data_IF_967236842669
#
_entry.id   IF_967236842669
#
_cell.length_a   1.000
_cell.length_b   1.000
_cell.length_c   1.000
_cell.angle_alpha   90.00
_cell.angle_beta   90.00
_cell.angle_gamma   90.00
#
_symmetry.space_group_name_H-M   'P 1'
#
loop_
_entity.id
_entity.type
_entity.pdbx_description
1 polymer ?
#
# COMPACT_ATOMS: atom_id res chain seq x y z
N UNK A 1 39.10 -49.41 4.98
CA UNK A 1 38.09 -49.47 3.52
C UNK A 1 38.83 -49.03 2.99
N UNK A 2 39.24 -49.31 1.82
CA UNK A 2 40.02 -48.01 0.88
C UNK A 2 39.05 -47.95 -0.52
N UNK A 3 39.03 -46.82 -0.08
CA UNK A 3 37.61 -46.07 -1.51
C UNK A 3 38.99 -46.12 -3.00
N UNK A 4 38.89 -47.17 -3.47
CA UNK A 4 39.81 -46.83 -4.59
C UNK A 4 39.62 -46.08 -5.76
N UNK A 5 40.97 -45.93 -6.14
CA UNK A 5 41.34 -44.66 -6.61
C UNK A 5 40.11 -44.23 -8.02
N UNK A 6 39.43 -45.38 -8.59
CA UNK A 6 38.61 -45.75 -9.80
C UNK A 6 37.71 -45.14 -9.11
N UNK A 7 37.16 -45.12 -8.78
CA UNK A 7 35.41 -44.64 -7.89
C UNK A 7 36.08 -42.83 -8.13
N UNK A 8 37.29 -42.72 -7.24
CA UNK A 8 37.35 -40.59 -7.50
C UNK A 8 37.61 -40.31 -8.85
N UNK A 9 37.55 -41.43 -9.89
CA UNK A 9 37.79 -40.50 -11.02
C UNK A 9 36.37 -40.49 -11.66
N UNK A 10 35.53 -41.46 -11.83
CA UNK A 10 34.63 -41.80 -12.21
C UNK A 10 33.83 -40.70 -11.55
N UNK A 11 33.40 -40.31 -10.20
CA UNK A 11 32.65 -39.30 -9.38
C UNK A 11 33.30 -37.87 -10.17
N UNK A 12 34.45 -37.76 -10.28
CA UNK A 12 35.01 -36.34 -11.18
C UNK A 12 34.00 -36.16 -12.84
N UNK A 13 34.70 -37.36 -12.95
CA UNK A 13 34.16 -37.48 -14.82
C UNK A 13 32.96 -36.85 -14.31
N UNK A 14 31.90 -38.03 -13.55
CA UNK A 14 30.81 -37.68 -13.83
C UNK A 14 30.01 -35.64 -13.74
N UNK A 15 30.88 -35.68 -12.50
CA UNK A 15 30.42 -34.40 -12.43
C UNK A 15 31.04 -32.93 -13.37
N UNK A 16 32.23 -33.31 -14.30
CA UNK A 16 32.90 -32.36 -15.52
C UNK A 16 31.70 -32.61 -16.08
N UNK A 17 31.35 -33.74 -16.60
CA UNK A 17 30.26 -34.20 -17.76
C UNK A 17 28.60 -32.88 -17.49
N UNK A 18 28.62 -32.97 -15.84
CA UNK A 18 27.48 -32.16 -15.78
C UNK A 18 27.44 -30.74 -15.84
N UNK A 19 28.79 -30.52 -15.30
CA UNK A 19 28.77 -28.72 -16.03
C UNK A 19 28.69 -28.17 -17.00
N UNK A 20 29.52 -29.18 -17.92
CA UNK A 20 30.03 -29.04 -19.11
C UNK A 20 28.75 -29.09 -20.04
N UNK A 21 27.24 -30.20 -19.76
CA UNK A 21 25.95 -30.40 -20.04
C UNK A 21 25.25 -28.88 -19.14
N UNK A 22 25.23 -28.52 -18.51
CA UNK A 22 24.75 -27.38 -18.02
C UNK A 22 25.31 -26.11 -18.72
N UNK A 23 26.60 -26.01 -18.89
CA UNK A 23 27.12 -24.80 -19.42
C UNK A 23 26.57 -24.37 -20.82
N UNK A 24 26.89 -26.03 -21.54
CA UNK A 24 26.26 -25.94 -23.11
C UNK A 24 24.65 -25.54 -23.01
N UNK A 25 23.68 -25.92 -22.17
CA UNK A 25 22.52 -25.42 -22.03
C UNK A 25 22.03 -24.37 -21.67
N UNK A 26 22.76 -23.36 -21.07
CA UNK A 26 23.11 -22.18 -20.48
C UNK A 26 23.09 -21.55 -22.12
N UNK A 27 24.25 -21.77 -22.39
CA UNK A 27 24.45 -21.07 -23.95
C UNK A 27 23.78 -20.72 -25.02
N UNK A 28 22.77 -21.88 -24.81
CA UNK A 28 21.58 -22.20 -25.80
C UNK A 28 20.74 -20.97 -25.38
N UNK A 29 20.51 -20.71 -24.00
CA UNK A 29 19.37 -19.79 -23.53
C UNK A 29 19.90 -18.37 -23.55
N UNK A 30 21.36 -18.16 -23.72
CA UNK A 30 21.59 -16.39 -23.71
C UNK A 30 22.00 -16.32 -25.64
N UNK A 31 22.22 -17.55 -26.11
CA UNK A 31 22.46 -16.63 -27.11
C UNK A 31 21.01 -16.86 -28.47
N UNK A 32 19.62 -17.39 -27.57
CA UNK A 32 18.84 -16.92 -28.55
C UNK A 32 18.49 -15.59 -28.84
N UNK A 33 18.43 -15.21 -29.95
CA UNK A 33 18.27 -13.73 -30.19
C UNK A 33 16.59 -13.32 -29.98
N UNK A 34 16.09 -13.01 -29.28
CA UNK A 34 14.49 -12.22 -28.97
C UNK A 34 14.22 -11.05 -30.08
N UNK A 35 14.10 -11.51 -30.98
CA UNK A 35 13.18 -10.62 -32.27
C UNK A 35 11.71 -10.03 -31.31
N UNK A 36 11.82 -9.30 -31.62
CA UNK A 36 9.75 -9.08 -30.74
C UNK A 36 9.03 -8.99 -32.27
N UNK A 37 8.54 -10.06 -32.06
CA UNK A 37 7.21 -10.37 -32.98
C UNK A 37 6.13 -8.96 -32.40
N UNK A 38 6.10 -8.44 -32.36
CA UNK A 38 4.94 -7.22 -32.25
C UNK A 38 3.50 -7.95 -32.79
N UNK A 39 2.28 -8.09 -32.22
CA UNK A 39 1.20 -9.02 -32.83
C UNK A 39 0.71 -7.71 -33.28
N UNK A 40 -0.06 -8.11 -34.72
CA UNK A 40 -0.47 -7.45 -34.96
C UNK A 40 -1.81 -6.39 -34.54
N UNK A 41 -1.68 -4.89 -34.63
CA UNK A 41 -2.73 -4.03 -34.05
C UNK A 41 -4.06 -4.41 -34.13
N UNK A 42 -4.59 -5.60 -33.57
CA UNK A 42 -6.09 -5.17 -33.58
C UNK A 42 -6.67 -4.20 -32.80
N UNK A 43 -7.69 -3.67 -33.62
CA UNK A 43 -7.96 -2.69 -32.42
C UNK A 43 -8.74 -2.88 -31.44
N UNK A 44 -8.62 -3.56 -30.16
CA UNK A 44 -9.13 -3.93 -29.14
C UNK A 44 -9.44 -2.28 -28.40
N UNK A 45 -10.40 -1.96 -28.85
CA UNK A 45 -11.14 -0.89 -28.29
C UNK A 45 -12.35 -1.36 -27.02
N UNK A 46 -11.65 -2.22 -26.12
CA UNK A 46 -12.90 -3.34 -25.64
C UNK A 46 -12.43 -3.34 -24.17
N UNK A 47 -10.75 -3.23 -23.76
CA UNK A 47 -10.24 -2.96 -22.06
C UNK A 47 -10.81 -2.04 -21.28
N UNK A 48 -10.92 -0.94 -21.95
CA UNK A 48 -11.49 0.25 -20.97
C UNK A 48 -12.90 -0.07 -20.75
N UNK A 49 -14.16 -0.55 -21.00
CA UNK A 49 -14.89 -0.67 -20.42
C UNK A 49 -15.33 -1.81 -19.47
N UNK A 50 -14.83 -2.74 -19.78
CA UNK A 50 -14.19 -4.03 -18.24
C UNK A 50 -13.75 -2.94 -17.10
N UNK A 51 -13.11 -2.65 -17.53
CA UNK A 51 -12.40 -2.03 -15.70
C UNK A 51 -13.37 -0.98 -15.75
N UNK A 52 -13.84 -0.06 -16.52
CA UNK A 52 -14.68 1.05 -15.71
C UNK A 52 -16.33 0.51 -15.59
N UNK A 53 -16.12 -0.75 -16.09
CA UNK A 53 -17.95 -1.49 -15.36
C UNK A 53 -17.96 -2.27 -14.10
N UNK A 54 -16.43 -2.65 -14.20
CA UNK A 54 -15.97 -3.08 -12.57
C UNK A 54 -15.83 -1.72 -11.45
N UNK A 55 -15.67 -0.73 -11.72
CA UNK A 55 -15.37 0.43 -11.04
C UNK A 55 -16.92 1.07 -10.77
N UNK A 56 -17.41 1.21 -11.74
CA UNK A 56 -18.97 1.63 -11.51
C UNK A 56 -20.30 0.31 -10.84
N UNK A 57 -19.58 -0.51 -10.66
CA UNK A 57 -20.67 -1.74 -9.85
C UNK A 57 -20.36 -1.75 -8.26
N UNK A 58 -19.07 -1.13 -7.73
CA UNK A 58 -18.66 -1.23 -6.28
C UNK A 58 -19.39 0.07 -5.86
N UNK A 59 -20.03 -0.62 -4.31
CA UNK A 59 -20.71 0.38 -3.72
C UNK A 59 -19.91 1.29 -3.09
N UNK A 60 -19.75 2.82 -2.96
CA UNK A 60 -18.84 3.50 -2.01
C UNK A 60 -19.67 3.61 -0.79
N UNK A 61 -18.23 3.16 -0.16
CA UNK A 61 -18.28 3.27 1.18
C UNK A 61 -17.16 3.87 1.98
N UNK A 62 -17.58 5.51 2.55
CA UNK A 62 -17.08 6.44 3.17
C UNK A 62 -17.23 6.66 4.56
N UNK A 63 -15.14 6.31 5.18
CA UNK A 63 -15.74 6.47 6.81
C UNK A 63 -14.74 8.03 6.86
N UNK A 64 -15.19 8.61 8.04
CA UNK A 64 -14.76 10.31 8.60
C UNK A 64 -14.36 10.03 10.30
N UNK A 65 -13.36 10.40 9.89
CA UNK A 65 -12.24 10.22 11.22
C UNK A 65 -11.40 10.81 11.62
N UNK A 66 -10.87 11.13 13.11
CA UNK A 66 -9.67 11.26 13.15
C UNK A 66 -8.74 10.39 14.03
N UNK A 67 -7.77 10.63 13.94
CA UNK A 67 -6.57 9.77 14.06
C UNK A 67 -6.09 9.58 15.42
N UNK A 68 -6.30 10.73 16.33
CA UNK A 68 -5.94 10.29 18.03
C UNK A 68 -7.36 10.30 18.18
N UNK A 69 -8.31 10.30 17.93
CA UNK A 69 -9.91 9.75 18.62
C UNK A 69 -9.89 8.59 19.07
N UNK A 70 -10.77 8.43 20.23
CA UNK A 70 -10.56 7.02 20.89
C UNK A 70 -11.70 6.05 20.39
N UNK A 71 -12.76 7.03 19.38
CA UNK A 71 -13.97 6.32 19.25
C UNK A 71 -13.76 5.98 17.58
N UNK A 72 -13.14 6.74 17.06
CA UNK A 72 -12.34 6.28 15.78
C UNK A 72 -11.99 4.96 15.90
N UNK A 73 -10.64 4.12 16.97
CA UNK A 73 -10.58 3.41 17.11
C UNK A 73 -11.44 2.38 17.47
N UNK A 74 -12.08 2.59 18.08
CA UNK A 74 -13.32 1.45 18.61
C UNK A 74 -14.44 1.20 17.06
N UNK A 75 -14.76 2.00 16.01
CA UNK A 75 -15.55 2.27 15.18
C UNK A 75 -14.51 1.52 13.96
N UNK A 76 -13.30 1.83 14.15
CA UNK A 76 -12.56 0.73 13.13
C UNK A 76 -11.77 -0.47 13.55
N UNK A 77 -12.23 -0.95 14.55
CA UNK A 77 -11.95 -2.38 15.75
C UNK A 77 -13.56 -2.94 15.23
N UNK A 78 -14.39 -2.17 15.42
CA UNK A 78 -15.93 -3.32 15.94
C UNK A 78 -16.30 -2.92 14.41
N UNK A 79 -16.33 -2.10 13.99
CA UNK A 79 -17.27 -1.81 12.11
C UNK A 79 -16.74 -1.83 11.11
N UNK A 80 -15.59 -0.95 11.16
CA UNK A 80 -14.69 -0.70 9.89
C UNK A 80 -14.45 -2.18 9.03
N UNK A 81 -13.37 -2.70 10.16
CA UNK A 81 -12.46 -3.71 9.56
C UNK A 81 -13.37 -4.99 9.40
N UNK A 82 -14.29 -5.47 10.47
CA UNK A 82 -15.38 -6.55 10.14
C UNK A 82 -15.98 -6.33 8.94
N UNK A 83 -16.38 -5.23 8.51
CA UNK A 83 -17.00 -5.48 7.62
C UNK A 83 -16.28 -5.61 6.05
N UNK A 84 -14.77 -4.51 6.08
CA UNK A 84 -14.17 -5.14 4.93
C UNK A 84 -13.92 -6.13 4.72
N UNK A 85 -13.10 -6.88 5.75
CA UNK A 85 -12.49 -8.47 5.58
C UNK A 85 -13.69 -9.59 4.72
N UNK A 86 -15.20 -8.87 5.35
CA UNK A 86 -16.05 -9.42 4.47
C UNK A 86 -16.24 -8.80 2.74
N UNK A 87 -16.29 -7.79 2.70
CA UNK A 87 -16.62 -6.94 1.24
C UNK A 87 -16.12 -6.09 0.48
N UNK A 88 -14.45 -5.99 1.16
CA UNK A 88 -13.17 -5.19 0.73
C UNK A 88 -13.66 -5.31 -0.90
N UNK A 89 -13.92 -6.67 -1.98
CA UNK A 89 -14.16 -6.60 -2.81
C UNK A 89 -15.35 -5.87 -3.85
N UNK A 90 -15.70 -5.60 -2.56
CA UNK A 90 -17.33 -4.93 -3.63
C UNK A 90 -18.05 -3.56 -3.11
N UNK A 91 -17.04 -3.04 -2.79
CA UNK A 91 -16.89 -1.41 -2.33
C UNK A 91 -15.91 -0.73 -2.29
N UNK A 92 -16.06 0.47 -3.16
CA UNK A 92 -14.69 1.50 -3.25
C UNK A 92 -15.09 2.09 -1.75
N UNK A 93 -13.86 1.60 -1.10
CA UNK A 93 -13.34 2.71 0.16
C UNK A 93 -12.71 3.54 0.09
N UNK A 94 -12.75 4.36 0.87
CA UNK A 94 -12.53 5.80 1.23
C UNK A 94 -12.58 6.18 2.56
N UNK A 95 -10.77 6.45 3.45
CA UNK A 95 -10.94 6.65 4.44
C UNK A 95 -10.74 8.85 4.40
N UNK A 96 -11.71 9.22 5.19
CA UNK A 96 -11.40 10.50 5.19
C UNK A 96 -11.64 11.35 6.63
N UNK A 97 -10.88 12.41 6.81
CA UNK A 97 -10.57 13.26 8.00
C UNK A 97 -11.73 14.33 8.63
N UNK A 98 -11.46 14.43 9.54
CA UNK A 98 -12.19 15.39 10.03
C UNK A 98 -11.60 16.38 10.73
N UNK A 99 -11.31 17.46 10.49
CA UNK A 99 -10.38 19.13 11.04
C UNK A 99 -11.25 20.37 10.46
N UNK A 100 -10.53 21.42 10.53
CA UNK A 100 -10.89 22.89 10.14
C UNK A 100 -10.12 23.30 9.08
N UNK A 101 -10.34 23.15 7.81
CA UNK A 101 -9.06 24.00 6.70
C UNK A 101 -8.79 25.26 7.22
N UNK A 102 -7.91 26.04 7.54
CA UNK A 102 -7.05 27.53 7.65
C UNK A 102 -7.32 28.42 6.48
N UNK A 103 -7.22 29.41 6.91
CA UNK A 103 -7.45 30.29 5.82
C UNK A 103 -5.39 30.85 5.12
N UNK A 104 -4.56 30.18 6.06
CA UNK A 104 -3.52 29.97 4.92
C UNK A 104 -2.96 28.39 4.63
N UNK A 105 -4.42 28.14 3.98
CA UNK A 105 -3.86 26.65 3.23
C UNK A 105 -3.43 25.48 4.43
N UNK A 106 -3.29 25.45 5.42
CA UNK A 106 -3.44 24.67 6.48
C UNK A 106 -4.45 24.04 6.93
N UNK A 107 -4.47 23.09 7.71
CA UNK A 107 -5.93 22.26 8.50
C UNK A 107 -5.06 22.23 10.10
N UNK A 108 -6.68 22.74 11.15
CA UNK A 108 -6.77 22.66 12.22
C UNK A 108 -7.34 21.38 12.69
N UNK A 109 -6.82 20.20 13.89
CA UNK A 109 -7.39 19.14 14.20
C UNK A 109 -7.88 19.19 15.29
N UNK A 110 -8.73 18.66 15.76
CA UNK A 110 -9.51 18.86 17.37
C UNK A 110 -8.40 18.27 18.28
N UNK A 111 -7.42 17.28 18.06
CA UNK A 111 -6.45 16.70 19.16
C UNK A 111 -5.33 17.33 18.65
N UNK A 112 -5.15 18.54 18.28
CA UNK A 112 -3.92 19.47 17.88
C UNK A 112 -3.64 18.83 16.92
N UNK A 113 -1.65 19.48 16.14
CA UNK A 113 -0.89 19.07 15.19
C UNK A 113 -0.61 17.61 14.71
N UNK A 114 -0.29 16.56 16.09
CA UNK A 114 -0.37 15.44 16.22
C UNK A 114 -1.33 14.84 15.87
N UNK A 115 -2.45 14.97 15.92
CA UNK A 115 -3.21 14.34 15.25
C UNK A 115 -3.09 14.87 13.59
N UNK A 116 -3.24 16.03 13.17
CA UNK A 116 -2.93 16.21 11.86
C UNK A 116 -1.85 15.25 11.16
N UNK A 117 -0.72 15.15 11.91
CA UNK A 117 0.26 14.25 11.06
C UNK A 117 0.13 13.10 11.45
N UNK A 118 -0.65 12.25 12.03
CA UNK A 118 -1.63 11.66 11.98
C UNK A 118 -2.61 11.12 10.70
N UNK A 119 -3.02 12.10 10.29
CA UNK A 119 -4.31 11.63 9.55
C UNK A 119 -3.49 11.91 8.38
N UNK A 120 -2.45 12.33 8.22
CA UNK A 120 -2.00 12.62 6.60
C UNK A 120 -1.10 11.26 6.59
N UNK A 121 -0.39 11.06 7.89
CA UNK A 121 0.40 9.24 7.63
C UNK A 121 -0.61 8.21 6.97
N UNK A 122 -2.06 8.72 7.37
CA UNK A 122 -2.97 7.46 7.46
C UNK A 122 -3.28 7.42 5.60
N UNK A 123 -3.60 9.15 5.14
CA UNK A 123 -3.61 9.61 3.94
C UNK A 123 -2.59 8.81 2.72
N UNK A 124 -1.39 9.32 3.07
CA UNK A 124 -0.24 8.77 2.79
C UNK A 124 -0.20 7.34 2.60
N UNK A 125 -0.60 6.22 3.70
CA UNK A 125 -0.75 4.73 3.70
C UNK A 125 -1.62 4.60 2.32
N UNK A 126 -2.73 5.49 2.34
CA UNK A 126 -3.76 4.77 1.42
C UNK A 126 -3.53 5.05 -0.33
N UNK A 127 -2.46 6.38 -0.30
CA UNK A 127 -1.74 6.65 -1.65
C UNK A 127 -1.37 5.76 -2.08
N UNK A 128 -0.15 5.87 -1.21
CA UNK A 128 1.06 4.53 -1.54
C UNK A 128 0.48 2.94 -1.86
N UNK A 129 -0.25 2.52 -0.83
CA UNK A 129 -0.56 1.02 -0.42
C UNK A 129 -2.86 1.08 -0.52
N UNK A 130 -2.59 1.29 -2.25
CA UNK A 130 -3.98 1.67 -2.31
C UNK A 130 -4.87 -0.48 -1.81
N UNK A 131 -3.94 -1.32 -1.66
CA UNK A 131 -4.98 -2.14 -1.16
C UNK A 131 -5.38 -2.23 0.23
N UNK A 132 -6.77 -2.16 0.40
CA UNK A 132 -7.02 -1.63 2.20
C UNK A 132 -6.62 -2.99 2.81
N UNK A 133 -6.28 -3.85 2.85
CA UNK A 133 -5.59 -4.85 3.78
C UNK A 133 -4.92 -4.42 4.02
N UNK A 134 -3.61 -3.74 3.54
CA UNK A 134 -2.31 -2.95 3.69
C UNK A 134 -2.75 -1.95 5.14
N UNK A 135 -3.17 -1.08 4.06
CA UNK A 135 -3.37 0.86 4.39
C UNK A 135 -4.74 0.85 5.73
N UNK A 136 -5.69 -0.20 5.26
CA UNK A 136 -6.70 0.12 6.88
C UNK A 136 -5.63 -1.30 7.73
N UNK A 137 -4.93 -1.57 7.82
CA UNK A 137 -4.43 -2.71 8.35
C UNK A 137 -3.36 -1.82 9.49
N UNK A 138 -2.32 -0.92 8.87
CA UNK A 138 -1.71 0.33 9.17
C UNK A 138 -2.87 1.00 10.34
N UNK A 139 -3.58 1.96 9.57
CA UNK A 139 -4.15 2.74 10.37
C UNK A 139 -5.56 2.20 11.51
N UNK A 140 -5.38 0.83 11.74
CA UNK A 140 -6.17 0.04 12.45
C UNK A 140 -4.62 -0.31 13.75
N UNK A 141 -3.32 -0.60 13.14
CA UNK A 141 -2.44 -0.76 14.03
C UNK A 141 -1.94 0.79 14.79
N UNK A 142 -1.41 1.66 14.21
CA UNK A 142 -1.60 3.25 14.68
C UNK A 142 -2.33 3.47 15.92
N UNK A 143 -4.07 2.98 15.60
CA UNK A 143 -5.25 3.32 15.95
C UNK A 143 -5.41 2.85 17.60
N UNK A 144 -4.76 1.48 17.62
CA UNK A 144 -4.87 0.83 19.13
C UNK A 144 -3.69 1.77 19.82
N UNK A 145 -2.68 2.26 19.66
CA UNK A 145 -2.11 3.38 19.98
C UNK A 145 -2.25 4.57 20.09
N UNK A 146 -3.42 5.33 19.80
CA UNK A 146 -3.39 6.59 19.20
C UNK A 146 -3.00 7.89 20.20
N UNK A 147 -2.89 7.56 21.18
CA UNK A 147 -2.22 8.38 22.22
C UNK A 147 -0.70 8.90 21.82
N UNK A 148 -0.07 7.95 21.34
CA UNK A 148 1.53 7.87 20.47
C UNK A 148 1.51 8.55 19.66
N UNK A 149 0.53 8.53 18.80
CA UNK A 149 0.50 9.35 17.14
C UNK A 149 1.15 10.33 17.50
N UNK A 150 1.82 10.97 16.42
CA UNK A 150 2.51 9.90 15.15
C UNK A 150 4.13 9.92 15.66
N UNK A 151 4.29 9.46 17.35
CA UNK A 151 5.41 9.14 17.83
C UNK A 151 6.10 8.14 16.61
N UNK A 152 7.58 8.11 16.04
CA UNK A 152 8.52 7.66 15.28
C UNK A 152 8.55 5.89 15.33
N UNK A 153 8.66 5.27 16.73
CA UNK A 153 8.60 4.08 17.09
C UNK A 153 7.16 3.14 16.21
N UNK A 154 5.85 4.15 16.79
CA UNK A 154 4.96 3.48 16.43
C UNK A 154 4.33 3.40 15.14
N UNK A 155 4.70 4.68 14.08
CA UNK A 155 4.81 4.26 12.95
C UNK A 155 5.32 3.33 12.42
N UNK A 156 7.04 3.19 12.45
CA UNK A 156 7.60 2.37 11.81
C UNK A 156 7.45 1.23 12.54
N UNK A 157 7.15 0.54 13.77
CA UNK A 157 6.43 -0.66 13.78
C UNK A 157 5.31 -0.94 12.86
N UNK A 158 3.98 0.03 13.25
CA UNK A 158 3.03 -0.48 12.31
C UNK A 158 3.22 -0.30 11.07
N UNK A 159 4.09 0.07 10.08
CA UNK A 159 4.81 0.13 9.06
C UNK A 159 5.20 -1.15 8.86
N UNK A 160 6.06 -1.55 9.47
CA UNK A 160 6.76 -2.89 9.11
C UNK A 160 5.74 -3.84 9.39
N UNK A 161 4.80 -4.12 10.59
CA UNK A 161 3.78 -5.14 10.64
C UNK A 161 3.03 -5.19 9.04
N UNK A 162 2.65 -4.13 8.38
CA UNK A 162 1.62 -4.18 7.44
C UNK A 162 2.40 -4.04 5.84
N UNK A 163 3.94 -3.96 6.49
CA UNK A 163 4.61 -4.17 4.24
C UNK A 163 4.51 -3.39 3.58
N UNK A 164 4.84 -1.70 4.68
CA UNK A 164 4.64 -0.27 4.12
C UNK A 164 6.26 0.34 4.61
N UNK A 165 6.61 0.56 3.13
CA UNK A 165 7.62 1.21 3.53
C UNK A 165 7.94 2.83 4.22
N UNK A 166 8.47 2.57 5.67
CA UNK A 166 8.39 3.83 5.92
C UNK A 166 9.30 4.41 5.56
N UNK A 167 10.43 4.44 4.53
CA UNK A 167 10.84 5.70 4.37
C UNK A 167 9.67 6.56 3.17
N UNK A 168 9.29 5.93 2.22
CA UNK A 168 8.30 6.47 0.98
C UNK A 168 7.15 6.96 1.92
N UNK A 169 6.54 6.46 2.76
CA UNK A 169 5.52 6.70 3.92
C UNK A 169 5.79 8.16 4.12
N UNK A 170 7.42 8.26 4.65
CA UNK A 170 7.63 9.53 5.46
C UNK A 170 7.83 10.65 4.32
N UNK A 171 8.40 9.87 3.08
CA UNK A 171 8.62 11.05 1.96
C UNK A 171 7.70 11.62 1.30
N UNK A 172 6.09 10.83 1.52
CA UNK A 172 5.23 10.90 1.13
C UNK A 172 4.50 11.87 2.00
N UNK A 173 4.69 12.00 3.12
CA UNK A 173 3.82 12.96 4.49
C UNK A 173 4.98 14.45 4.72
N UNK A 174 6.24 14.00 4.88
CA UNK A 174 6.75 15.65 4.79
C UNK A 174 7.81 16.11 4.01
N UNK A 175 8.04 15.22 2.53
CA UNK A 175 8.65 16.13 1.69
C UNK A 175 8.10 16.96 0.85
N UNK A 176 9.00 18.01 0.11
CA UNK A 176 8.38 19.10 -0.26
C UNK A 176 8.12 19.97 0.84
N UNK A 177 8.37 20.15 1.61
CA UNK A 177 8.34 20.68 2.98
C UNK A 177 7.17 19.99 3.76
N UNK A 178 6.58 19.37 3.39
CA UNK A 178 5.30 19.08 3.64
C UNK A 178 4.18 19.10 3.10
N UNK A 179 4.29 19.59 1.78
CA UNK A 179 3.41 20.27 1.12
C UNK A 179 2.18 19.37 0.52
N UNK A 180 2.94 18.25 -0.08
CA UNK A 180 1.79 17.34 -0.57
C UNK A 180 1.49 16.62 0.39
N UNK A 181 1.46 16.04 1.88
CA UNK A 181 1.07 15.70 2.86
C UNK A 181 -0.20 16.66 3.51
N UNK A 182 -0.08 18.05 3.58
CA UNK A 182 -0.89 18.77 4.02
C UNK A 182 -2.29 18.73 3.06
N UNK A 183 -1.83 18.92 1.73
CA UNK A 183 -2.79 18.90 0.69
C UNK A 183 -3.45 17.86 0.49
N UNK A 184 -2.77 16.48 0.75
CA UNK A 184 -4.33 15.72 1.20
C UNK A 184 -4.85 15.41 2.25
N UNK A 185 -4.58 16.08 3.18
CA UNK A 185 -5.39 16.22 4.35
C UNK A 185 -6.04 17.24 4.15
N UNK A 186 -6.22 18.85 3.32
CA UNK A 186 -6.98 19.73 3.59
C UNK A 186 -8.30 19.13 2.51
N UNK A 187 -7.38 18.62 1.17
CA UNK A 187 -8.84 17.98 0.34
C UNK A 187 -9.43 16.90 1.08
N UNK A 188 -9.32 15.81 2.03
CA UNK A 188 -10.30 15.13 3.03
C UNK A 188 -10.46 16.04 3.60
N UNK A 189 -10.34 16.91 4.30
CA UNK A 189 -10.93 17.67 5.32
C UNK A 189 -12.26 18.36 4.52
N UNK A 190 -11.89 18.91 3.69
CA UNK A 190 -13.34 19.33 2.42
C UNK A 190 -13.95 18.70 2.26
N UNK A 191 -13.42 17.19 1.67
CA UNK A 191 -14.54 16.26 1.65
C UNK A 191 -15.25 16.33 2.44
N UNK A 192 -14.60 16.16 4.26
CA UNK A 192 -15.96 15.43 5.06
C UNK A 192 -16.49 16.65 5.39
N UNK A 193 -16.75 18.36 4.95
CA UNK A 193 -17.25 18.86 5.18
C UNK A 193 -18.23 19.25 4.50
N UNK A 194 -18.25 18.43 2.80
CA UNK A 194 -19.06 19.12 2.45
C UNK A 194 -20.39 17.54 2.08
N UNK A 195 -19.72 16.58 2.14
CA UNK A 195 -20.64 15.93 2.80
C UNK A 195 -21.34 15.56 4.20
N UNK A 196 -21.11 16.50 4.61
CA UNK A 196 -21.66 16.35 5.99
C UNK A 196 -22.59 17.55 5.89
N UNK A 197 -22.51 18.81 5.27
CA UNK A 197 -23.59 19.94 4.72
C UNK A 197 -24.95 19.32 3.66
N UNK A 198 -24.13 18.30 2.76
CA UNK A 198 -25.40 17.66 1.99
C UNK A 198 -26.18 16.64 2.60
N UNK A 199 -26.32 16.67 3.68
CA UNK A 199 -27.39 15.60 4.47
C UNK A 199 -28.66 16.56 4.93
#
# INVERSE_FOLDING_TARGET
>A
MVRSRAARHLLALSAILLVAWYSLWHWDYLARPSSPDAPPKSSQHGGDDASARLESALVPFEAHVMSKCPDARDCLREMVLPAMQRVHDKVNFTLSFIGTPTDNDGVACLHGPQECMGNILELCAFELYPDPKISLGFTMCISRDYTHIPERTLIQDCALEHAIDFKALNECASGDDGAHGVDLLRKSVIRSKEVSESR
#
